data_IF_958118567637
#
_entry.id   IF_958118567637
#
_cell.length_a   1.000
_cell.length_b   1.000
_cell.length_c   1.000
_cell.angle_alpha   90.00
_cell.angle_beta   90.00
_cell.angle_gamma   90.00
#
_symmetry.space_group_name_H-M   'P 1'
#
loop_
_entity.id
_entity.type
_entity.pdbx_description
1 polymer ?
#
# COMPACT_ATOMS: atom_id res chain seq x y z
N UNK A 1 -14.24 -26.67 -38.28
CA UNK A 1 -15.60 -28.21 -37.97
C UNK A 1 -14.65 -29.24 -37.58
N UNK A 2 -12.96 -29.19 -37.96
CA UNK A 2 -12.20 -30.68 -37.80
C UNK A 2 -12.20 -30.79 -36.01
N UNK A 3 -12.75 -31.39 -35.71
CA UNK A 3 -12.42 -31.22 -33.55
C UNK A 3 -12.10 -33.16 -34.05
N UNK A 4 -10.69 -33.82 -33.57
CA UNK A 4 -10.47 -34.46 -33.33
C UNK A 4 -10.12 -35.28 -31.89
N UNK A 5 -10.33 -36.08 -31.34
CA UNK A 5 -9.87 -36.79 -29.50
C UNK A 5 -8.98 -37.31 -30.21
N UNK A 6 -7.85 -37.05 -29.46
CA UNK A 6 -6.47 -37.21 -29.62
C UNK A 6 -6.28 -37.90 -28.05
N UNK A 7 -6.25 -39.36 -28.25
CA UNK A 7 -5.84 -39.85 -27.04
C UNK A 7 -4.74 -40.46 -26.46
N UNK A 8 -3.77 -39.72 -26.85
CA UNK A 8 -2.40 -40.04 -26.46
C UNK A 8 -2.15 -38.24 -26.11
N UNK A 9 -3.15 -37.60 -26.57
CA UNK A 9 -3.15 -36.45 -25.29
C UNK A 9 -3.01 -36.17 -23.84
N UNK A 10 -1.80 -36.21 -23.21
CA UNK A 10 -2.05 -36.20 -21.83
C UNK A 10 -3.25 -35.35 -20.78
N UNK A 11 -3.99 -34.43 -21.41
CA UNK A 11 -5.00 -33.49 -20.96
C UNK A 11 -6.26 -33.79 -21.76
N UNK A 12 -6.32 -34.39 -22.61
CA UNK A 12 -7.78 -34.92 -23.41
C UNK A 12 -7.77 -35.85 -22.37
N UNK A 13 -6.59 -37.19 -22.25
CA UNK A 13 -6.69 -38.57 -21.96
C UNK A 13 -7.81 -38.49 -20.55
N UNK A 14 -6.67 -37.32 -19.42
CA UNK A 14 -6.76 -37.47 -18.12
C UNK A 14 -8.21 -36.44 -17.34
N UNK A 15 -9.48 -35.60 -18.86
CA UNK A 15 -10.47 -35.03 -18.58
C UNK A 15 -11.55 -36.29 -19.13
N UNK A 16 -11.23 -37.34 -19.97
CA UNK A 16 -12.29 -37.34 -20.57
C UNK A 16 -12.39 -39.12 -19.62
N UNK A 17 -14.15 -38.67 -19.15
CA UNK A 17 -14.49 -40.05 -18.52
C UNK A 17 -15.08 -41.02 -19.43
N UNK A 18 -15.61 -40.84 -20.81
CA UNK A 18 -16.21 -41.36 -21.24
C UNK A 18 -16.24 -41.30 -22.79
N UNK A 19 -15.56 -42.48 -23.58
CA UNK A 19 -15.55 -42.41 -25.04
C UNK A 19 -16.13 -42.98 -25.75
N UNK A 20 -16.66 -43.05 -26.70
CA UNK A 20 -17.75 -43.89 -27.71
C UNK A 20 -18.76 -45.04 -26.44
N UNK A 21 -19.36 -44.76 -25.93
CA UNK A 21 -20.01 -45.42 -24.66
C UNK A 21 -19.10 -46.53 -24.02
N UNK A 22 -17.68 -46.25 -23.78
CA UNK A 22 -16.69 -47.14 -22.78
C UNK A 22 -16.32 -45.77 -21.93
N UNK A 23 -16.45 -46.15 -20.41
CA UNK A 23 -16.02 -45.72 -18.84
C UNK A 23 -14.12 -45.84 -19.08
N UNK A 24 -13.74 -44.74 -19.53
CA UNK A 24 -11.84 -44.63 -19.62
C UNK A 24 -11.40 -44.10 -18.50
N UNK A 25 -12.17 -44.37 -17.08
CA UNK A 25 -11.95 -43.82 -15.87
C UNK A 25 -11.33 -45.31 -15.12
N UNK A 26 -10.06 -45.15 -14.31
CA UNK A 26 -9.40 -44.02 -14.11
C UNK A 26 -8.88 -43.31 -15.56
N UNK A 27 -8.03 -42.31 -15.11
CA UNK A 27 -7.48 -41.90 -16.11
C UNK A 27 -5.55 -42.55 -15.56
N UNK A 28 -5.10 -42.75 -16.51
CA UNK A 28 -3.83 -43.19 -16.64
C UNK A 28 -2.76 -42.16 -16.46
N UNK A 29 -1.98 -42.68 -15.63
CA UNK A 29 -0.78 -41.62 -14.98
C UNK A 29 0.24 -41.02 -16.28
N UNK A 30 0.05 -39.64 -16.24
CA UNK A 30 0.53 -38.57 -17.04
C UNK A 30 2.07 -39.42 -17.98
N UNK A 31 2.38 -39.54 -18.65
CA UNK A 31 3.45 -39.90 -19.72
C UNK A 31 4.65 -39.20 -19.54
N UNK A 32 4.15 -37.93 -18.97
CA UNK A 32 5.31 -36.82 -18.64
C UNK A 32 4.72 -36.34 -17.48
N UNK A 33 4.88 -36.77 -16.10
CA UNK A 33 4.01 -35.61 -15.15
C UNK A 33 4.96 -34.52 -15.09
N UNK A 34 4.62 -33.74 -15.55
CA UNK A 34 5.00 -31.99 -15.73
C UNK A 34 6.18 -31.81 -14.60
N UNK A 35 6.46 -30.83 -14.53
CA UNK A 35 7.65 -30.46 -13.02
C UNK A 35 6.52 -30.23 -12.12
N UNK A 36 6.78 -30.81 -10.85
CA UNK A 36 5.54 -30.89 -9.82
C UNK A 36 5.67 -29.50 -9.70
N UNK A 37 4.12 -29.32 -9.80
CA UNK A 37 3.77 -27.67 -10.14
C UNK A 37 3.51 -28.23 -8.18
N UNK A 38 3.95 -27.79 -7.30
CA UNK A 38 3.42 -26.99 -6.32
C UNK A 38 3.16 -25.75 -7.10
N UNK A 39 1.47 -25.51 -7.38
CA UNK A 39 0.93 -24.28 -7.48
C UNK A 39 1.98 -23.37 -6.21
N UNK A 40 2.88 -22.52 -7.04
CA UNK A 40 3.02 -21.12 -6.54
C UNK A 40 2.52 -20.04 -6.26
N UNK A 41 1.37 -20.17 -5.50
CA UNK A 41 0.75 -19.63 -4.51
C UNK A 41 1.69 -19.14 -3.87
N UNK A 42 2.14 -17.95 -4.61
CA UNK A 42 3.10 -17.06 -3.98
C UNK A 42 3.29 -17.13 -2.20
N UNK A 43 4.50 -16.88 -1.55
CA UNK A 43 5.05 -17.17 -0.35
C UNK A 43 3.62 -17.25 0.88
N UNK A 44 2.93 -18.08 1.10
CA UNK A 44 1.98 -18.10 1.65
C UNK A 44 2.46 -17.60 3.39
N UNK A 45 1.42 -16.67 4.13
CA UNK A 45 1.79 -16.04 4.50
C UNK A 45 2.57 -16.65 5.85
N UNK A 46 2.52 -18.28 6.20
CA UNK A 46 3.12 -19.04 7.13
C UNK A 46 4.48 -19.10 6.53
N UNK A 47 4.85 -19.66 5.49
CA UNK A 47 5.72 -19.86 4.80
C UNK A 47 6.75 -18.66 4.94
N UNK A 48 5.94 -17.57 4.72
CA UNK A 48 6.89 -16.20 4.66
C UNK A 48 7.38 -15.44 6.31
N UNK A 49 6.71 -16.53 7.25
CA UNK A 49 6.55 -16.23 8.06
C UNK A 49 7.66 -17.15 9.15
N UNK A 50 7.58 -18.10 8.47
CA UNK A 50 9.08 -19.32 9.04
C UNK A 50 10.12 -18.90 8.11
N UNK A 51 10.32 -18.59 6.86
CA UNK A 51 11.30 -17.85 6.20
C UNK A 51 12.06 -16.42 7.04
N UNK A 52 11.22 -15.55 7.26
CA UNK A 52 11.42 -14.32 8.15
C UNK A 52 12.44 -14.48 9.53
N UNK A 53 11.39 -15.94 10.00
CA UNK A 53 12.30 -15.88 10.96
C UNK A 53 13.24 -16.99 11.43
N UNK A 54 13.42 -17.66 10.33
CA UNK A 54 14.91 -18.10 9.64
C UNK A 54 15.81 -17.23 9.29
N UNK A 55 15.58 -16.12 8.62
CA UNK A 55 16.45 -15.00 7.97
C UNK A 55 16.95 -14.52 9.88
N UNK A 56 15.72 -13.71 10.16
CA UNK A 56 16.17 -13.32 11.46
C UNK A 56 17.23 -13.82 12.44
N UNK A 57 16.96 -14.99 12.90
CA UNK A 57 17.77 -16.34 13.51
C UNK A 57 19.31 -16.11 12.88
N UNK A 58 19.28 -16.20 11.81
CA UNK A 58 20.69 -16.31 10.79
C UNK A 58 21.35 -14.94 10.60
N UNK A 59 20.89 -14.16 10.51
CA UNK A 59 21.01 -12.35 10.25
C UNK A 59 21.59 -11.89 12.37
N UNK A 60 20.53 -12.41 13.51
CA UNK A 60 20.78 -12.14 14.59
C UNK A 60 22.22 -12.15 15.19
N UNK A 61 22.73 -13.84 14.57
CA UNK A 61 24.19 -14.03 14.98
C UNK A 61 25.17 -13.24 14.25
N UNK A 62 25.02 -12.65 13.28
CA UNK A 62 26.36 -12.41 12.74
C UNK A 62 26.21 -10.67 12.31
N UNK A 63 25.69 -9.55 13.49
CA UNK A 63 26.04 -8.31 13.58
C UNK A 63 27.37 -8.12 14.49
N UNK A 64 28.18 -7.76 13.98
CA UNK A 64 29.52 -7.20 14.68
C UNK A 64 28.73 -5.85 16.10
N UNK A 65 29.24 -5.81 17.15
CA UNK A 65 27.98 -5.02 17.96
C UNK A 65 28.61 -3.74 18.27
N UNK A 66 29.68 -3.43 17.73
CA UNK A 66 30.24 -2.14 17.60
C UNK A 66 30.07 -1.11 16.76
N UNK A 67 29.02 -1.48 15.19
CA UNK A 67 29.20 -0.50 14.32
C UNK A 67 27.73 -0.27 14.51
N UNK A 68 26.64 -0.44 15.29
CA UNK A 68 25.22 0.24 15.53
C UNK A 68 25.54 1.31 16.68
N UNK A 69 26.31 1.50 17.54
CA UNK A 69 26.35 2.29 18.43
C UNK A 69 27.14 3.59 17.69
N UNK A 70 28.17 4.19 16.65
CA UNK A 70 29.19 4.85 16.72
C UNK A 70 28.44 5.72 15.41
N UNK A 71 27.34 4.90 14.71
CA UNK A 71 26.39 5.38 13.23
C UNK A 71 25.26 6.00 13.86
N UNK A 72 25.02 5.49 15.09
CA UNK A 72 23.56 5.90 15.92
C UNK A 72 24.11 7.63 16.90
N UNK A 73 25.06 7.28 17.45
CA UNK A 73 25.39 8.52 17.34
C UNK A 73 26.01 9.48 16.87
N UNK A 74 26.65 9.26 15.58
CA UNK A 74 26.29 10.39 14.48
C UNK A 74 25.15 10.94 13.85
N UNK A 75 24.08 10.04 13.69
CA UNK A 75 22.84 10.31 13.32
C UNK A 75 22.10 11.11 14.80
N UNK A 76 22.36 11.00 15.55
CA UNK A 76 22.05 11.81 16.64
C UNK A 76 22.76 13.08 16.81
N UNK A 77 24.29 13.02 16.58
CA UNK A 77 24.61 14.47 16.75
C UNK A 77 24.07 15.26 15.28
N UNK A 78 23.83 14.63 14.08
CA UNK A 78 23.81 15.26 13.09
C UNK A 78 21.90 15.82 13.02
N UNK A 79 21.16 14.97 14.10
CA UNK A 79 20.25 15.80 14.56
C UNK A 79 20.12 17.06 14.95
N UNK A 80 20.65 16.82 16.44
CA UNK A 80 20.98 17.78 17.15
C UNK A 80 21.82 18.97 16.48
N UNK A 81 22.45 18.45 15.93
CA UNK A 81 23.03 19.83 14.89
C UNK A 81 22.03 20.85 13.95
N UNK A 82 21.12 19.49 13.38
CA UNK A 82 20.10 20.39 12.22
C UNK A 82 18.80 20.71 13.24
N UNK A 83 18.41 20.74 14.17
CA UNK A 83 17.58 21.31 15.47
C UNK A 83 18.22 22.68 15.99
N UNK A 84 19.70 22.64 15.84
CA UNK A 84 20.38 24.23 16.64
C UNK A 84 20.26 25.06 15.09
N UNK A 85 20.62 24.50 14.05
CA UNK A 85 20.59 25.48 12.69
C UNK A 85 19.33 25.82 12.50
N UNK A 86 18.22 25.11 12.62
CA UNK A 86 16.69 25.50 12.29
C UNK A 86 16.38 26.65 13.00
N UNK A 87 16.99 26.11 14.67
CA UNK A 87 16.30 27.03 15.66
C UNK A 87 17.03 28.58 15.33
N UNK A 88 18.15 28.43 15.05
CA UNK A 88 19.13 30.03 15.08
C UNK A 88 18.98 30.95 13.49
N UNK A 89 18.81 30.10 12.42
CA UNK A 89 18.57 30.37 10.99
C UNK A 89 17.14 31.06 10.41
N UNK A 90 16.31 30.19 11.67
CA UNK A 90 14.56 30.37 10.61
C UNK A 90 13.79 31.30 11.17
N UNK A 91 13.15 32.11 10.49
CA UNK A 91 11.87 32.68 11.25
C UNK A 91 11.17 32.16 12.52
N UNK A 92 10.55 33.21 13.48
CA UNK A 92 9.76 32.96 14.35
C UNK A 92 8.76 32.31 13.88
N UNK A 93 8.07 32.58 12.81
CA UNK A 93 6.66 31.95 12.63
C UNK A 93 6.66 30.87 11.69
N UNK A 94 8.27 30.39 11.07
CA UNK A 94 8.40 29.15 10.54
C UNK A 94 8.80 28.06 11.75
N UNK A 95 9.23 28.52 12.82
CA UNK A 95 9.38 27.48 14.02
C UNK A 95 7.77 27.08 14.86
N UNK A 96 7.18 28.07 14.71
CA UNK A 96 5.77 27.54 14.89
C UNK A 96 4.99 26.92 14.07
N UNK A 97 5.13 27.10 12.75
CA UNK A 97 4.63 26.41 12.19
C UNK A 97 4.92 24.82 11.87
N UNK A 98 6.29 24.73 12.06
CA UNK A 98 7.09 23.56 12.21
C UNK A 98 6.98 22.64 13.16
N UNK A 99 6.77 23.27 14.03
CA UNK A 99 6.34 22.68 15.71
C UNK A 99 4.60 21.89 15.29
N UNK A 100 4.12 22.80 14.81
CA UNK A 100 2.60 22.25 14.59
C UNK A 100 2.49 20.84 13.98
N UNK A 101 3.61 21.20 12.65
CA UNK A 101 3.79 20.04 11.79
C UNK A 101 4.43 18.63 12.16
N UNK A 102 5.62 19.02 13.30
CA UNK A 102 6.10 17.56 13.90
C UNK A 102 5.50 17.17 14.96
N UNK A 103 4.32 17.89 15.71
CA UNK A 103 3.52 17.50 16.68
C UNK A 103 2.15 16.81 15.51
N UNK A 104 1.84 17.38 14.73
CA UNK A 104 0.83 16.66 14.01
C UNK A 104 0.73 15.47 12.91
N UNK A 105 2.68 14.85 12.84
CA UNK A 105 2.74 13.79 12.46
C UNK A 105 2.64 13.08 13.44
N UNK A 106 3.43 12.96 15.16
CA UNK A 106 3.00 12.25 16.22
C UNK A 106 1.75 11.96 16.30
N UNK A 107 0.71 12.73 16.16
CA UNK A 107 -0.77 12.33 16.59
C UNK A 107 -1.32 11.81 15.20
N UNK A 108 -1.09 11.94 13.96
CA UNK A 108 -1.06 11.59 12.68
C UNK A 108 -0.98 9.72 13.24
N UNK A 109 0.25 9.65 13.79
CA UNK A 109 0.95 7.76 13.70
C UNK A 109 0.25 7.74 15.15
N UNK A 110 -0.25 8.13 15.93
CA UNK A 110 -1.06 7.37 17.25
C UNK A 110 -2.47 7.15 16.60
N UNK A 111 -3.12 7.81 15.64
CA UNK A 111 -4.44 7.95 15.45
C UNK A 111 -4.63 6.66 14.69
N UNK A 112 -3.62 6.22 13.87
CA UNK A 112 -3.41 5.11 12.90
C UNK A 112 -2.78 3.88 13.26
N UNK A 113 -2.04 4.05 14.32
CA UNK A 113 -1.53 2.74 14.87
C UNK A 113 -1.86 1.23 15.44
N UNK A 114 -3.46 2.17 15.87
CA UNK A 114 -4.30 1.10 16.30
C UNK A 114 -5.65 0.79 15.82
N UNK A 115 -5.64 1.03 14.99
CA UNK A 115 -6.84 0.71 13.43
C UNK A 115 -7.53 -0.85 13.63
N UNK A 116 -8.59 -1.03 13.49
CA UNK A 116 -8.88 -2.63 13.02
C UNK A 116 -8.64 -2.73 12.07
N UNK A 117 -7.89 -4.37 11.98
CA UNK A 117 -7.85 -4.47 10.47
C UNK A 117 -8.59 -4.28 9.34
N UNK A 118 -9.99 -4.82 9.77
CA UNK A 118 -11.12 -4.65 8.94
C UNK A 118 -11.35 -3.44 8.16
N UNK A 119 -10.48 -2.22 8.92
CA UNK A 119 -10.79 -0.75 8.44
C UNK A 119 -9.18 -0.10 7.74
N UNK A 120 -8.28 -1.19 7.26
CA UNK A 120 -7.45 -0.36 6.68
C UNK A 120 -7.74 0.10 5.04
N UNK A 121 -8.51 -1.00 4.53
CA UNK A 121 -9.11 -0.31 3.35
C UNK A 121 -10.14 0.78 2.86
N UNK A 122 -11.34 1.22 4.20
CA UNK A 122 -12.03 2.29 4.58
C UNK A 122 -11.03 3.57 4.99
N UNK A 123 -10.17 3.10 6.22
CA UNK A 123 -8.89 4.40 6.13
C UNK A 123 -8.36 5.25 4.95
N UNK A 124 -7.57 4.07 3.97
CA UNK A 124 -7.30 4.32 3.08
C UNK A 124 -8.14 5.37 2.44
N UNK A 125 -9.67 5.06 1.78
CA UNK A 125 -10.24 5.68 1.13
C UNK A 125 -10.64 7.44 1.74
N UNK A 126 -10.41 7.17 3.18
CA UNK A 126 -10.22 8.60 4.31
C UNK A 126 -9.15 9.04 3.92
N UNK A 127 -8.62 9.10 3.96
CA UNK A 127 -7.21 9.55 3.73
C UNK A 127 -7.05 9.90 2.59
N UNK A 128 -7.33 9.36 1.28
CA UNK A 128 -7.84 9.88 -0.07
C UNK A 128 -8.78 11.30 0.46
N UNK A 129 -9.54 11.27 0.61
CA UNK A 129 -10.51 12.20 1.13
C UNK A 129 -10.21 13.45 1.75
N UNK A 130 -9.81 13.48 2.51
CA UNK A 130 -8.95 14.26 3.50
C UNK A 130 -7.71 14.55 2.53
N UNK A 131 -6.94 13.92 2.15
CA UNK A 131 -5.97 14.98 1.09
C UNK A 131 -6.09 16.29 0.26
N UNK A 132 -7.64 16.04 0.24
CA UNK A 132 -8.43 17.24 -0.78
C UNK A 132 -8.49 18.38 -0.12
N UNK A 133 -7.58 18.57 1.18
CA UNK A 133 -7.72 19.81 1.71
C UNK A 133 -6.87 21.00 0.84
N UNK A 134 -5.77 20.20 -0.44
CA UNK A 134 -5.79 21.22 -1.33
C UNK A 134 -6.61 22.15 -2.34
N UNK A 135 -7.86 22.04 -1.51
CA UNK A 135 -8.53 22.98 -1.83
C UNK A 135 -8.37 24.17 -1.18
N UNK A 136 -7.94 24.26 -0.21
CA UNK A 136 -7.58 25.94 0.87
C UNK A 136 -6.72 26.62 -0.26
N UNK A 137 -5.69 25.98 -0.87
CA UNK A 137 -4.66 27.14 -1.77
C UNK A 137 -5.21 26.94 -3.02
N UNK A 138 -6.08 26.95 -3.16
CA UNK A 138 -6.79 26.73 -4.79
C UNK A 138 -7.98 27.80 -4.70
N UNK A 139 -8.30 27.94 -3.29
CA UNK A 139 -9.32 29.48 -3.14
C UNK A 139 -8.31 30.11 -2.46
N UNK A 140 -7.53 30.19 -2.17
CA UNK A 140 -6.68 31.52 -2.25
C UNK A 140 -6.05 32.18 -3.01
N UNK A 141 -6.09 31.20 -4.28
CA UNK A 141 -5.45 31.26 -5.62
C UNK A 141 -6.65 32.33 -5.95
N UNK A 142 -7.90 31.61 -6.05
CA UNK A 142 -9.21 32.60 -6.59
C UNK A 142 -9.44 33.78 -6.07
N UNK A 143 -8.86 34.39 -5.09
CA UNK A 143 -9.00 35.98 -4.06
C UNK A 143 -8.51 36.93 -5.23
N UNK A 144 -7.64 36.85 -6.34
CA UNK A 144 -6.90 37.77 -7.27
C UNK A 144 -7.99 38.48 -7.83
N UNK A 145 -7.73 39.63 -8.28
CA UNK A 145 -8.68 40.73 -8.70
C UNK A 145 -8.89 41.18 -10.10
N UNK A 146 -7.66 39.80 -10.77
CA UNK A 146 -7.41 40.29 -12.40
C UNK A 146 -7.50 38.15 -12.61
N UNK A 147 -8.34 38.06 -13.43
CA UNK A 147 -7.77 36.46 -14.30
C UNK A 147 -6.92 36.35 -14.87
N UNK A 148 -6.14 35.42 -14.45
CA UNK A 148 -4.53 35.36 -14.81
C UNK A 148 -4.58 34.18 -14.73
N UNK A 149 -3.32 33.25 -15.45
CA UNK A 149 -3.17 32.31 -15.92
C UNK A 149 -3.41 31.22 -14.38
N UNK A 150 -3.16 32.21 -12.96
CA UNK A 150 -2.81 31.71 -11.66
C UNK A 150 -4.89 31.17 -11.17
N UNK A 151 -5.25 32.18 -11.40
CA UNK A 151 -6.88 32.27 -11.14
C UNK A 151 -7.35 30.69 -11.93
N UNK A 152 -6.94 30.75 -13.35
CA UNK A 152 -7.36 29.57 -13.98
C UNK A 152 -7.04 28.17 -12.69
N UNK A 153 -5.71 27.99 -13.13
CA UNK A 153 -5.34 27.38 -12.16
C UNK A 153 -5.31 26.99 -10.81
N UNK A 154 -6.28 27.76 -10.43
CA UNK A 154 -7.21 27.78 -8.98
C UNK A 154 -7.90 27.27 -8.95
N UNK A 155 -8.79 27.63 -9.98
CA UNK A 155 -10.07 26.99 -10.12
C UNK A 155 -10.17 25.43 -10.51
N UNK A 156 -8.86 25.04 -11.38
CA UNK A 156 -8.95 24.13 -11.69
C UNK A 156 -8.62 23.21 -10.51
N UNK A 157 -7.60 23.59 -9.63
CA UNK A 157 -7.26 22.77 -8.02
C UNK A 157 -8.68 22.67 -7.49
N UNK A 158 -9.65 24.08 -7.35
CA UNK A 158 -10.76 24.08 -6.55
C UNK A 158 -11.47 22.71 -6.81
N UNK A 159 -11.58 22.67 -8.30
CA UNK A 159 -12.54 21.27 -9.04
C UNK A 159 -12.21 19.98 -8.60
N UNK A 160 -10.48 19.93 -8.66
CA UNK A 160 -10.24 18.44 -8.90
C UNK A 160 -10.09 17.90 -7.49
N UNK A 161 -9.93 19.17 -5.75
CA UNK A 161 -9.87 19.05 -4.99
C UNK A 161 -11.64 18.55 -4.52
N UNK A 162 -12.62 19.15 -5.14
CA UNK A 162 -13.46 19.11 -5.07
C UNK A 162 -14.41 17.63 -5.40
N UNK A 163 -13.88 16.83 -6.44
CA UNK A 163 -13.89 15.65 -6.95
C UNK A 163 -12.87 14.62 -5.90
N UNK A 164 -12.31 14.95 -5.38
CA UNK A 164 -11.35 14.07 -4.56
C UNK A 164 -12.08 13.72 -3.18
N UNK A 165 -12.53 14.69 -2.96
CA UNK A 165 -13.23 14.88 -1.30
C UNK A 165 -14.82 14.39 -1.64
N UNK A 166 -15.40 14.96 -2.24
CA UNK A 166 -16.88 14.23 -2.68
C UNK A 166 -17.09 12.59 -3.21
N UNK A 167 -15.77 12.13 -4.01
CA UNK A 167 -15.73 10.57 -4.37
C UNK A 167 -15.10 9.92 -3.15
N UNK A 168 -13.73 11.04 -2.28
CA UNK A 168 -12.95 9.80 -1.43
C UNK A 168 -14.53 9.59 -0.26
N UNK A 169 -14.97 10.84 0.11
CA UNK A 169 -15.94 10.72 1.61
C UNK A 169 -17.38 9.67 1.12
N UNK A 170 -17.71 9.56 -0.37
CA UNK A 170 -18.72 8.97 -0.47
C UNK A 170 -18.61 7.57 -0.76
N UNK A 171 -17.12 7.13 -1.10
CA UNK A 171 -16.81 5.69 -1.50
C UNK A 171 -16.59 5.33 0.38
N UNK A 172 -15.69 6.17 0.63
CA UNK A 172 -15.70 5.55 2.79
C UNK A 172 -17.19 5.35 3.00
N UNK A 173 -18.43 6.35 2.58
CA UNK A 173 -19.69 6.38 3.00
C UNK A 173 -19.86 4.45 2.63
N UNK A 174 -20.03 4.38 1.79
CA UNK A 174 -20.50 3.00 1.20
C UNK A 174 -19.45 2.19 1.68
N UNK A 175 -18.34 1.64 1.78
CA UNK A 175 -17.49 0.96 2.34
C UNK A 175 -18.18 0.93 4.10
N UNK A 176 -18.15 1.71 4.64
CA UNK A 176 -18.24 1.87 6.47
C UNK A 176 -20.16 1.17 6.40
N UNK A 177 -20.73 2.01 5.05
CA UNK A 177 -22.60 1.47 5.45
C UNK A 177 -22.77 -1.09 5.55
N UNK A 178 -21.59 -0.87 4.76
CA UNK A 178 -21.59 -2.37 4.63
C UNK A 178 -20.94 -3.28 6.02
N UNK A 179 -20.88 -2.39 6.72
CA UNK A 179 -20.23 -2.75 8.60
C UNK A 179 -21.73 -2.52 9.52
N UNK A 180 -22.83 -2.09 9.20
CA UNK A 180 -23.24 -2.01 9.80
C UNK A 180 -24.86 -3.00 10.04
N UNK A 181 -24.99 -3.72 11.00
CA UNK A 181 -25.83 -4.61 10.71
C UNK A 181 -27.35 -3.74 11.28
#
# INVERSE_FOLDING_TARGET
DNYEIDMEDDVIRGALVLNHGSITWPPPKPRNPGPAYSVDTGPRPDDEAKRTATKEVVEASNKPPMTNAFVKMILIIAAAIGIIFVGTTMPESFLSHFTVFVLACFVGWQVIWNVKPALHTPLMSVTNAISGIIIIGGILQLSQPEVNATVILGAAAVLLAAINVSGGFLVTNRMLAMFRR
#
